data_IF_673153763372
#
_entry.id   IF_673153763372
#
_cell.length_a   1.000
_cell.length_b   1.000
_cell.length_c   1.000
_cell.angle_alpha   90.00
_cell.angle_beta   90.00
_cell.angle_gamma   90.00
#
_symmetry.space_group_name_H-M   'P 1'
#
loop_
_entity.id
_entity.type
_entity.pdbx_description
1 polymer ?
#
# COMPACT_ATOMS: atom_id res chain seq x y z
N UNK A 1 4.74 20.83 -3.07
CA UNK A 1 4.22 19.96 -4.28
C UNK A 1 3.62 19.03 -4.05
N UNK A 2 1.75 19.40 -4.33
CA UNK A 2 1.10 18.48 -4.21
C UNK A 2 0.81 17.43 -5.69
N UNK A 3 1.22 16.22 -5.31
CA UNK A 3 1.09 15.35 -6.69
C UNK A 3 -0.73 14.59 -6.88
N UNK A 4 -0.97 15.98 -7.84
CA UNK A 4 -1.87 15.13 -8.43
C UNK A 4 -1.63 14.12 -9.26
N UNK A 5 -2.13 12.85 -8.91
CA UNK A 5 -1.95 12.38 -10.02
C UNK A 5 -3.39 12.44 -11.26
N UNK A 6 -2.84 13.15 -12.26
CA UNK A 6 -3.94 13.07 -12.68
C UNK A 6 -4.34 11.82 -13.98
N UNK A 7 -5.96 11.83 -14.07
CA UNK A 7 -6.29 10.41 -14.95
C UNK A 7 -6.16 10.61 -15.80
N UNK A 8 -5.70 9.58 -16.79
CA UNK A 8 -5.36 10.06 -17.97
C UNK A 8 -6.54 9.25 -18.91
N UNK A 9 -6.56 9.83 -20.31
CA UNK A 9 -8.03 10.33 -20.76
C UNK A 9 -8.53 9.02 -20.60
N UNK A 10 -8.55 7.53 -20.80
CA UNK A 10 -9.29 6.72 -21.01
C UNK A 10 -9.81 5.93 -19.56
N UNK A 11 -8.86 6.37 -18.43
CA UNK A 11 -9.00 6.01 -17.21
C UNK A 11 -10.45 5.97 -16.66
N UNK A 12 -11.14 7.28 -16.42
CA UNK A 12 -12.43 7.25 -15.95
C UNK A 12 -13.26 6.41 -16.70
N UNK A 13 -13.09 6.00 -17.95
CA UNK A 13 -14.19 4.94 -18.74
C UNK A 13 -13.84 3.98 -18.00
N UNK A 14 -12.10 3.16 -17.91
CA UNK A 14 -11.92 1.96 -17.54
C UNK A 14 -12.33 1.67 -16.00
N UNK A 15 -12.40 2.62 -15.16
CA UNK A 15 -12.87 2.80 -14.09
C UNK A 15 -14.32 2.16 -13.76
N UNK A 16 -15.47 3.27 -14.80
CA UNK A 16 -17.03 3.26 -14.70
C UNK A 16 -16.55 1.81 -15.25
N UNK A 17 -16.46 0.94 -16.68
CA UNK A 17 -16.42 -0.38 -16.83
C UNK A 17 -16.47 -1.41 -15.79
N UNK A 18 -15.06 -1.27 -15.08
CA UNK A 18 -14.89 -2.17 -13.93
C UNK A 18 -15.97 -2.42 -12.72
N UNK A 19 -16.25 -1.25 -12.55
CA UNK A 19 -17.61 -1.13 -11.45
C UNK A 19 -18.70 -1.77 -11.99
N UNK A 20 -19.43 -1.60 -13.42
CA UNK A 20 -19.97 -2.39 -13.89
C UNK A 20 -20.14 -4.13 -14.02
N UNK A 21 -19.07 -4.33 -14.11
CA UNK A 21 -18.74 -5.74 -14.14
C UNK A 21 -18.67 -6.33 -13.01
N UNK A 22 -18.26 -5.33 -11.75
CA UNK A 22 -18.19 -5.75 -10.84
C UNK A 22 -19.82 -5.91 -9.91
N UNK A 23 -20.06 -5.37 -10.26
CA UNK A 23 -21.77 -5.01 -9.79
C UNK A 23 -22.83 -6.06 -10.38
N UNK A 24 -22.41 -6.27 -11.49
CA UNK A 24 -22.75 -7.76 -11.81
C UNK A 24 -22.66 -8.61 -11.64
N UNK A 25 -21.49 -8.93 -11.25
CA UNK A 25 -21.03 -10.24 -10.83
C UNK A 25 -21.55 -10.37 -8.98
N UNK A 26 -21.76 -9.15 -8.69
CA UNK A 26 -22.39 -9.34 -7.24
C UNK A 26 -23.54 -9.52 -7.18
N UNK A 27 -24.64 -9.02 -8.07
CA UNK A 27 -25.86 -9.54 -7.98
C UNK A 27 -26.26 -10.94 -9.12
N UNK A 28 -25.21 -11.38 -9.81
CA UNK A 28 -25.32 -12.66 -10.16
C UNK A 28 -24.64 -13.64 -9.40
N UNK A 29 -24.18 -13.26 -8.07
CA UNK A 29 -23.51 -13.92 -6.69
C UNK A 29 -22.96 -14.79 -6.79
N UNK A 30 -22.07 -14.03 -8.27
CA UNK A 30 -20.19 -15.13 -8.67
C UNK A 30 -19.47 -14.23 -7.82
N UNK A 31 -19.59 -13.12 -7.27
CA UNK A 31 -18.73 -12.52 -6.45
C UNK A 31 -19.14 -12.36 -5.07
N UNK A 32 -18.51 -12.72 -3.91
CA UNK A 32 -18.90 -11.67 -2.38
C UNK A 32 -17.69 -10.95 -2.00
N UNK A 33 -17.87 -9.52 -2.02
CA UNK A 33 -17.43 -8.84 -1.25
C UNK A 33 -16.56 -9.26 0.33
N UNK A 34 -16.89 -10.39 1.14
CA UNK A 34 -16.19 -10.81 1.94
C UNK A 34 -14.98 -11.85 1.66
N UNK A 35 -14.65 -12.10 0.81
CA UNK A 35 -14.20 -13.29 0.10
C UNK A 35 -13.13 -12.38 -0.47
N UNK A 36 -13.29 -11.15 -0.95
CA UNK A 36 -11.90 -10.21 -1.55
C UNK A 36 -10.86 -9.88 -0.57
N UNK A 37 -10.01 -10.38 -0.92
CA UNK A 37 -8.25 -10.59 -0.71
C UNK A 37 -7.72 -8.91 -1.24
N UNK A 38 -7.82 -7.93 -0.01
CA UNK A 38 -7.60 -6.76 -0.68
C UNK A 38 -5.80 -6.79 -0.48
N UNK A 39 -4.82 -6.47 -1.02
CA UNK A 39 -3.45 -6.16 -0.63
C UNK A 39 -2.33 -4.81 -1.32
N UNK A 40 -2.09 -4.55 -0.63
CA UNK A 40 -0.85 -3.39 -1.26
C UNK A 40 0.82 -3.55 -0.66
N UNK A 41 1.18 -2.18 -1.30
CA UNK A 41 2.64 -2.48 -0.72
C UNK A 41 2.35 -0.70 -0.20
N UNK A 42 3.39 -0.72 1.20
CA UNK A 42 3.78 0.32 1.83
C UNK A 42 4.93 0.69 2.36
N UNK A 43 5.72 1.89 1.82
CA UNK A 43 6.98 2.53 2.83
C UNK A 43 6.95 3.04 4.01
N UNK A 44 7.36 1.82 4.68
CA UNK A 44 7.58 2.76 6.13
C UNK A 44 8.55 2.87 6.56
N UNK A 45 8.30 4.99 6.77
CA UNK A 45 9.84 5.57 7.06
C UNK A 45 10.50 5.95 8.54
N UNK A 46 10.92 5.88 9.11
CA UNK A 46 10.81 5.74 10.89
C UNK A 46 11.02 7.31 11.12
N UNK A 47 10.07 7.54 11.57
CA UNK A 47 10.16 9.41 12.55
C UNK A 47 11.20 9.92 12.98
N UNK A 48 12.05 8.93 13.33
CA UNK A 48 13.53 9.44 14.11
C UNK A 48 14.89 9.00 13.53
N UNK A 49 16.03 9.03 13.51
CA UNK A 49 17.26 7.90 13.61
C UNK A 49 17.66 7.79 15.31
N UNK A 50 17.63 6.90 15.22
CA UNK A 50 17.96 6.88 17.03
C UNK A 50 19.17 7.67 17.60
N UNK A 51 18.32 8.82 18.02
CA UNK A 51 18.81 9.88 19.19
C UNK A 51 19.17 8.90 20.31
N UNK A 52 20.56 8.07 20.11
CA UNK A 52 21.16 8.22 21.31
C UNK A 52 22.62 7.64 21.44
N UNK A 53 23.49 7.72 20.42
CA UNK A 53 24.79 7.45 20.11
C UNK A 53 26.23 8.94 20.43
N UNK A 54 26.41 8.50 21.16
CA UNK A 54 27.31 10.28 20.79
C UNK A 54 28.28 10.27 19.67
N UNK A 55 28.10 11.32 19.18
CA UNK A 55 28.62 12.07 17.57
C UNK A 55 30.12 11.39 17.70
N UNK A 56 31.08 10.56 18.01
CA UNK A 56 32.06 10.24 18.17
C UNK A 56 31.87 8.69 17.55
N UNK A 57 30.92 7.91 17.26
CA UNK A 57 31.22 6.63 17.43
C UNK A 57 30.37 6.06 15.47
N UNK A 58 30.45 7.50 14.99
CA UNK A 58 29.68 7.09 13.90
C UNK A 58 30.91 7.43 12.18
N UNK A 59 31.31 5.99 12.02
CA UNK A 59 31.53 5.57 10.42
C UNK A 59 30.17 5.53 9.57
N UNK A 60 29.56 6.53 9.18
CA UNK A 60 28.44 6.11 8.76
C UNK A 60 28.69 6.59 6.98
N UNK A 61 28.34 5.00 6.74
CA UNK A 61 28.41 5.20 5.31
C UNK A 61 26.99 4.83 4.59
N UNK A 62 25.66 5.76 5.65
CA UNK A 62 24.36 5.07 5.42
C UNK A 62 23.79 6.43 6.74
N UNK A 63 23.65 7.69 6.43
CA UNK A 63 22.85 9.05 6.80
C UNK A 63 21.59 9.38 6.29
N UNK A 64 20.61 8.12 5.58
CA UNK A 64 19.57 7.87 4.87
C UNK A 64 18.75 7.42 5.99
N UNK A 65 17.54 7.73 6.21
CA UNK A 65 16.15 7.00 6.83
C UNK A 65 16.02 5.70 6.38
N UNK A 66 16.22 4.29 7.39
CA UNK A 66 16.17 2.98 7.01
C UNK A 66 14.31 3.27 6.71
N UNK A 67 14.37 2.80 5.34
CA UNK A 67 13.26 2.54 4.90
C UNK A 67 12.99 1.20 4.49
N UNK A 68 11.80 0.89 5.46
CA UNK A 68 11.34 -0.90 4.95
C UNK A 68 9.70 -0.69 4.39
N UNK A 69 10.03 -1.57 2.78
CA UNK A 69 9.16 -1.64 2.72
C UNK A 69 8.12 -3.41 3.26
N UNK A 70 6.71 -2.84 2.99
CA UNK A 70 5.85 -3.88 3.90
C UNK A 70 4.83 -4.05 2.53
N UNK A 71 4.36 -5.48 2.55
CA UNK A 71 3.36 -5.96 1.76
C UNK A 71 2.49 -6.67 3.06
N UNK A 72 1.21 -5.77 3.06
CA UNK A 72 0.16 -6.90 3.66
C UNK A 72 -1.03 -6.69 2.67
N UNK A 73 -2.16 -7.92 3.02
CA UNK A 73 -3.45 -8.07 2.68
C UNK A 73 -4.37 -7.97 3.98
N UNK A 74 -5.48 -7.81 3.18
CA UNK A 74 -6.76 -7.64 4.15
C UNK A 74 -7.94 -8.38 3.23
N UNK A 75 -8.48 -9.54 4.48
CA UNK A 75 -10.08 -9.73 3.92
C UNK A 75 -10.93 -10.25 5.34
N UNK A 76 -12.01 -9.54 5.12
CA UNK A 76 -13.04 -9.44 6.11
C UNK A 76 -12.81 -8.33 7.42
N UNK A 77 -12.35 -9.26 8.54
CA UNK A 77 -11.60 -8.19 9.41
C UNK A 77 -10.67 -8.49 10.00
N UNK A 78 -9.80 -9.16 9.03
CA UNK A 78 -8.19 -10.18 9.34
C UNK A 78 -7.26 -9.10 8.40
N UNK A 79 -5.85 -9.10 8.71
CA UNK A 79 -5.16 -8.86 8.09
C UNK A 79 -4.10 -10.37 7.54
N UNK A 80 -3.72 -10.26 6.34
CA UNK A 80 -2.85 -11.67 5.93
C UNK A 80 -1.58 -10.76 5.70
N UNK A 81 -0.26 -11.24 5.98
CA UNK A 81 1.21 -10.78 6.29
C UNK A 81 1.15 -10.58 7.92
N UNK A 82 1.77 -9.48 7.37
CA UNK A 82 2.83 -8.39 7.08
C UNK A 82 4.02 -8.78 6.85
N UNK A 83 4.89 -9.02 5.39
CA UNK A 83 5.81 -9.34 5.15
C UNK A 83 6.97 -7.75 4.62
N UNK A 84 7.93 -7.92 5.81
CA UNK A 84 8.91 -7.14 5.18
C UNK A 84 10.12 -7.34 4.59
N UNK A 85 10.35 -6.37 3.37
CA UNK A 85 11.13 -6.70 1.92
C UNK A 85 12.57 -6.30 2.69
#
# INVERSE_FOLDING_TARGET
MQAVQELLEDDPDRRVNFMDLLMTCIDQSQLSLEWIVFSDEATLIPKSPKFSEPHWMRELHTQLPQKTNVWAGIIQDRIVGPFFL
#
